data_IF_552712826562
#
_entry.id   IF_552712826562
#
_cell.length_a   1.000
_cell.length_b   1.000
_cell.length_c   1.000
_cell.angle_alpha   90.00
_cell.angle_beta   90.00
_cell.angle_gamma   90.00
#
_symmetry.space_group_name_H-M   'P 1'
#
loop_
_entity.id
_entity.type
_entity.pdbx_description
1 polymer ?
#
# COMPACT_ATOMS: atom_id res chain seq x y z
N UNK A 1 -27.95 -30.74 16.60
CA UNK A 1 -27.35 -29.39 17.06
C UNK A 1 -26.06 -28.99 16.00
N UNK A 2 -25.80 -27.92 15.78
CA UNK A 2 -25.22 -27.73 14.36
C UNK A 2 -23.34 -27.98 15.24
N UNK A 3 -22.64 -28.70 14.22
CA UNK A 3 -21.05 -28.80 14.43
C UNK A 3 -20.49 -27.41 14.48
N UNK A 4 -19.57 -27.58 15.74
CA UNK A 4 -18.72 -25.86 15.60
C UNK A 4 -18.30 -25.98 14.38
N UNK A 5 -17.78 -26.74 13.55
CA UNK A 5 -17.24 -26.69 12.29
C UNK A 5 -17.98 -26.21 11.46
N UNK A 6 -19.07 -26.56 11.11
CA UNK A 6 -20.23 -26.37 10.15
C UNK A 6 -20.44 -24.55 10.96
N UNK A 7 -21.12 -24.20 12.11
CA UNK A 7 -21.39 -22.91 12.59
C UNK A 7 -19.75 -21.99 12.22
N UNK A 8 -18.87 -22.08 12.15
CA UNK A 8 -17.49 -21.64 11.43
C UNK A 8 -17.56 -21.44 9.98
N UNK A 9 -18.15 -22.56 9.41
CA UNK A 9 -18.30 -22.63 7.75
C UNK A 9 -19.21 -21.36 7.58
N UNK A 10 -20.48 -21.43 8.58
CA UNK A 10 -21.54 -20.64 7.98
C UNK A 10 -21.14 -19.21 8.71
N UNK A 11 -20.47 -18.77 9.22
CA UNK A 11 -20.12 -17.35 10.17
C UNK A 11 -19.12 -17.18 9.33
N UNK A 12 -17.92 -17.89 8.19
CA UNK A 12 -16.91 -17.82 7.14
C UNK A 12 -17.59 -17.36 5.47
N UNK A 13 -18.98 -17.87 5.96
CA UNK A 13 -19.79 -17.17 4.64
C UNK A 13 -21.17 -16.26 5.08
N UNK A 14 -20.73 -15.74 6.51
CA UNK A 14 -21.73 -14.76 6.63
C UNK A 14 -23.15 -14.48 6.90
N UNK A 15 -23.84 -16.25 7.37
CA UNK A 15 -24.85 -16.96 7.07
C UNK A 15 -25.51 -16.60 9.03
N UNK A 16 -24.45 -16.43 9.82
CA UNK A 16 -24.51 -16.22 11.30
C UNK A 16 -23.59 -15.18 11.95
N UNK A 17 -24.38 -14.35 12.95
CA UNK A 17 -23.45 -13.28 13.57
C UNK A 17 -22.72 -14.09 14.33
N UNK A 18 -21.53 -13.30 14.72
CA UNK A 18 -20.33 -13.61 16.12
C UNK A 18 -21.39 -14.30 17.52
N UNK A 19 -22.12 -12.79 18.06
CA UNK A 19 -23.26 -13.59 18.56
C UNK A 19 -23.89 -14.62 18.73
N UNK A 20 -24.22 -15.45 17.37
CA UNK A 20 -24.72 -16.56 17.38
C UNK A 20 -23.74 -17.67 17.19
N UNK A 21 -22.63 -17.26 16.46
CA UNK A 21 -21.43 -18.25 16.53
C UNK A 21 -20.92 -18.37 18.20
N UNK A 22 -20.90 -17.47 19.46
CA UNK A 22 -20.50 -17.85 20.41
C UNK A 22 -21.79 -18.95 20.96
N UNK A 23 -22.74 -18.15 21.02
CA UNK A 23 -23.94 -19.21 21.36
C UNK A 23 -24.01 -20.68 21.22
N UNK A 24 -23.55 -20.71 20.10
CA UNK A 24 -23.39 -22.43 19.35
C UNK A 24 -21.72 -23.03 19.87
N UNK A 25 -21.16 -22.50 20.03
CA UNK A 25 -20.13 -22.63 20.63
C UNK A 25 -19.78 -22.87 22.27
N UNK A 26 -20.85 -22.12 23.03
CA UNK A 26 -20.85 -22.28 24.54
C UNK A 26 -21.79 -23.10 24.44
N UNK A 27 -22.83 -23.78 23.83
CA UNK A 27 -23.91 -24.44 23.90
C UNK A 27 -23.29 -26.26 23.72
N UNK A 28 -22.12 -26.02 22.89
CA UNK A 28 -21.50 -27.38 22.47
C UNK A 28 -20.17 -27.15 23.78
N UNK A 29 -20.17 -26.83 25.20
CA UNK A 29 -19.29 -26.76 25.84
C UNK A 29 -17.84 -26.59 25.74
N UNK A 30 -17.72 -25.78 24.24
CA UNK A 30 -16.69 -24.63 24.54
C UNK A 30 -16.44 -24.05 24.59
N UNK A 31 -15.53 -22.79 24.79
CA UNK A 31 -14.73 -21.48 24.78
C UNK A 31 -14.09 -21.12 23.49
N UNK A 32 -14.46 -19.89 22.61
CA UNK A 32 -14.57 -19.60 21.81
C UNK A 32 -12.78 -18.63 22.09
N UNK A 33 -11.72 -19.99 22.22
CA UNK A 33 -10.31 -19.06 22.13
C UNK A 33 -9.77 -18.97 21.08
N UNK A 34 -10.41 -18.59 19.40
CA UNK A 34 -9.97 -18.43 18.20
C UNK A 34 -10.26 -17.09 18.06
N UNK A 35 -10.78 -16.43 19.03
CA UNK A 35 -11.05 -14.93 18.45
C UNK A 35 -9.93 -13.87 18.35
N UNK A 36 -9.59 -13.61 17.42
CA UNK A 36 -8.54 -12.74 16.98
C UNK A 36 -9.19 -11.19 16.02
N UNK A 37 -8.90 -9.95 16.69
CA UNK A 37 -10.14 -9.13 16.02
C UNK A 37 -9.03 -8.90 14.96
N UNK A 38 -8.22 -9.38 14.68
CA UNK A 38 -6.86 -9.11 12.90
C UNK A 38 -7.42 -10.38 12.21
N UNK A 39 -8.81 -11.36 12.43
CA UNK A 39 -9.37 -12.41 11.62
C UNK A 39 -10.97 -12.04 11.48
N UNK A 40 -11.53 -10.79 11.66
CA UNK A 40 -13.16 -10.48 11.69
C UNK A 40 -13.00 -10.21 9.93
N UNK A 41 -14.56 -10.92 9.38
CA UNK A 41 -14.29 -10.81 8.24
C UNK A 41 -14.62 -9.23 8.05
N UNK A 42 -15.12 -8.67 8.58
CA UNK A 42 -15.61 -6.98 8.38
C UNK A 42 -14.92 -5.89 9.68
N UNK A 43 -13.61 -6.20 9.77
CA UNK A 43 -12.60 -5.58 10.96
C UNK A 43 -13.74 -4.41 11.27
N UNK A 44 -14.06 -3.83 12.34
CA UNK A 44 -14.65 -2.53 12.41
C UNK A 44 -14.10 -1.69 12.32
N UNK A 45 -14.22 -0.61 11.25
CA UNK A 45 -13.83 0.34 11.45
C UNK A 45 -14.08 1.41 12.69
N UNK A 46 -13.66 1.98 13.76
CA UNK A 46 -13.87 3.03 14.76
C UNK A 46 -14.02 4.27 13.97
N UNK A 47 -15.36 4.81 13.28
CA UNK A 47 -15.54 6.31 13.03
C UNK A 47 -15.08 6.86 13.88
N UNK A 48 -14.09 8.27 13.38
CA UNK A 48 -13.64 9.49 14.11
C UNK A 48 -11.95 9.08 14.94
N UNK A 49 -11.60 7.56 15.17
CA UNK A 49 -10.29 7.16 15.00
C UNK A 49 -9.30 7.20 14.19
N UNK A 50 -8.70 8.52 13.71
CA UNK A 50 -7.46 8.01 12.86
C UNK A 50 -6.43 7.59 13.34
N UNK A 51 -6.32 7.27 14.86
CA UNK A 51 -5.06 6.52 15.30
C UNK A 51 -5.34 5.22 15.50
N UNK A 52 -6.29 4.23 14.95
CA UNK A 52 -6.45 2.77 14.30
C UNK A 52 -6.01 2.43 12.49
N UNK A 53 -5.60 3.86 12.02
CA UNK A 53 -4.98 3.72 10.91
C UNK A 53 -3.38 3.43 10.39
N UNK A 54 -2.96 2.69 11.98
CA UNK A 54 -1.71 2.47 12.06
C UNK A 54 -1.01 1.35 11.82
N UNK A 55 -2.46 0.53 10.87
CA UNK A 55 -1.82 -0.73 10.52
C UNK A 55 -3.13 -1.09 9.09
N UNK A 56 -2.58 -2.05 8.44
CA UNK A 56 -4.01 -2.44 7.67
C UNK A 56 -5.04 -3.05 8.03
N UNK A 57 -6.49 -2.65 7.98
CA UNK A 57 -7.38 -2.64 8.36
C UNK A 57 -7.73 -4.21 8.65
N UNK A 58 -7.13 -4.71 7.16
CA UNK A 58 -7.29 -6.50 6.67
C UNK A 58 -5.85 -6.54 7.27
N UNK A 59 -5.63 -7.77 8.57
CA UNK A 59 -4.45 -7.59 8.39
C UNK A 59 -3.66 -8.73 7.84
N UNK A 60 -2.36 -8.42 7.69
CA UNK A 60 -1.53 -9.17 6.35
C UNK A 60 -1.87 -10.64 6.46
N UNK A 61 -1.65 -11.08 7.76
CA UNK A 61 -0.70 -12.29 8.09
C UNK A 61 -2.39 -12.97 8.22
N UNK A 62 -2.75 -12.25 9.39
CA UNK A 62 -4.12 -13.53 9.39
C UNK A 62 -5.23 -13.16 8.61
N UNK A 63 -6.19 -12.60 7.81
CA UNK A 63 -7.23 -12.36 7.63
C UNK A 63 -7.22 -12.58 5.97
N UNK A 64 -7.97 -12.94 5.65
CA UNK A 64 -7.78 -13.67 4.23
C UNK A 64 -7.58 -12.26 2.89
N UNK A 65 -8.34 -11.41 3.42
CA UNK A 65 -8.57 -10.25 2.19
C UNK A 65 -6.53 -9.39 2.74
N UNK A 66 -6.50 -9.38 3.80
CA UNK A 66 -4.95 -9.02 3.78
C UNK A 66 -3.56 -9.75 3.44
N UNK A 67 -3.97 -11.63 3.26
CA UNK A 67 -3.30 -12.61 2.50
C UNK A 67 -3.18 -11.89 1.14
N UNK A 68 -4.53 -12.25 1.24
CA UNK A 68 -4.50 -12.43 -0.93
C UNK A 68 -4.15 -10.66 -1.06
N UNK A 69 -4.02 -9.56 -0.72
CA UNK A 69 -3.40 -8.43 -0.70
C UNK A 69 -1.95 -9.18 -0.83
N UNK A 70 -1.29 -9.15 0.27
CA UNK A 70 0.19 -9.52 0.12
C UNK A 70 1.18 -10.95 -0.44
N UNK A 71 0.11 -11.67 -0.70
CA UNK A 71 0.38 -12.98 -1.88
C UNK A 71 0.21 -12.63 -3.66
N UNK A 72 -0.72 -12.24 -3.58
CA UNK A 72 -1.10 -12.25 -4.53
C UNK A 72 -0.94 -10.74 -5.43
N UNK A 73 -1.40 -9.82 -4.85
CA UNK A 73 -1.99 -8.43 -5.77
C UNK A 73 -0.48 -7.70 -5.59
N UNK A 74 -0.01 -8.38 -4.64
CA UNK A 74 1.62 -6.98 -4.00
C UNK A 74 2.64 -7.90 -4.83
N UNK A 75 2.41 -8.65 -5.79
CA UNK A 75 3.65 -9.50 -5.89
C UNK A 75 2.97 -9.18 -7.76
N UNK A 76 1.37 -8.82 -8.04
CA UNK A 76 1.39 -8.83 -9.42
C UNK A 76 1.76 -6.77 -9.37
N UNK A 77 1.79 -6.44 -8.58
CA UNK A 77 1.82 -4.54 -8.34
C UNK A 77 3.85 -4.58 -8.95
N UNK A 78 4.77 -5.11 -8.50
CA UNK A 78 5.68 -5.43 -8.45
C UNK A 78 6.31 -6.15 -9.79
N UNK A 79 5.31 -7.19 -10.07
CA UNK A 79 5.64 -7.37 -11.38
C UNK A 79 5.58 -6.43 -12.86
N UNK A 80 4.46 -5.97 -12.43
CA UNK A 80 3.97 -4.85 -13.49
C UNK A 80 4.98 -3.39 -13.64
N UNK A 81 5.32 -3.26 -12.47
CA UNK A 81 6.44 -2.08 -12.41
C UNK A 81 7.91 -2.20 -12.92
N UNK A 82 8.34 -3.94 -12.91
CA UNK A 82 9.69 -4.21 -13.51
C UNK A 82 9.59 -4.41 -14.92
N UNK A 83 7.85 -4.85 -15.43
CA UNK A 83 7.64 -4.83 -16.68
C UNK A 83 7.82 -3.70 -17.33
N UNK A 84 7.13 -2.74 -16.67
CA UNK A 84 6.91 -1.44 -17.31
C UNK A 84 8.34 -0.31 -17.48
N UNK A 85 8.54 -0.55 -16.27
CA UNK A 85 10.48 0.02 -16.70
C UNK A 85 11.09 -0.80 -17.08
N UNK A 86 11.47 -2.34 -17.64
CA UNK A 86 12.52 -2.76 -18.51
C UNK A 86 12.02 -2.91 -19.71
N UNK A 87 10.62 -2.57 -20.11
CA UNK A 87 10.01 -2.31 -21.28
C UNK A 87 10.51 -1.07 -21.97
N UNK A 88 9.83 0.12 -21.35
CA UNK A 88 10.50 1.26 -21.66
C UNK A 88 11.83 1.29 -22.22
N UNK A 89 13.06 0.71 -21.52
CA UNK A 89 14.06 0.82 -21.89
C UNK A 89 14.62 0.16 -22.71
N UNK A 90 14.40 -1.72 -22.78
CA UNK A 90 14.77 -2.50 -23.74
C UNK A 90 13.98 -2.46 -25.09
N UNK A 91 12.48 -1.96 -24.97
CA UNK A 91 12.00 -1.84 -26.51
C UNK A 91 11.46 -0.98 -26.89
N UNK A 92 11.32 0.14 -26.17
CA UNK A 92 10.63 1.31 -26.81
C UNK A 92 12.10 2.53 -26.84
N UNK A 93 12.43 2.98 -26.34
CA UNK A 93 13.78 3.73 -25.79
C UNK A 93 15.07 3.24 -24.88
N UNK A 94 15.77 3.12 -25.69
CA UNK A 94 17.42 3.04 -24.54
C UNK A 94 18.04 4.13 -23.63
N UNK A 95 17.21 5.19 -24.05
CA UNK A 95 16.97 6.21 -23.11
C UNK A 95 16.15 7.08 -22.37
N UNK A 96 15.11 6.52 -22.36
CA UNK A 96 13.57 6.80 -21.48
C UNK A 96 13.80 7.01 -20.31
N UNK A 97 15.01 7.12 -19.34
CA UNK A 97 14.99 7.83 -18.09
C UNK A 97 16.29 8.59 -18.38
N UNK A 98 17.27 9.37 -19.56
CA UNK A 98 17.69 10.53 -19.75
C UNK A 98 16.81 11.78 -20.26
N UNK A 99 16.51 12.64 -19.18
CA UNK A 99 15.80 13.64 -19.71
C UNK A 99 16.65 15.09 -19.92
N UNK A 100 16.02 15.80 -21.22
CA UNK A 100 17.17 16.97 -21.78
C UNK A 100 16.28 18.20 -21.26
N UNK A 101 14.75 18.25 -20.67
CA UNK A 101 14.03 19.27 -19.66
C UNK A 101 14.93 18.89 -18.60
N UNK A 102 15.16 20.49 -18.16
CA UNK A 102 16.59 20.22 -16.68
C UNK A 102 15.07 20.01 -15.55
N UNK A 103 14.23 20.84 -15.74
CA UNK A 103 13.23 20.30 -14.60
C UNK A 103 12.61 18.80 -14.38
N UNK A 104 12.79 17.83 -15.06
CA UNK A 104 12.93 17.04 -15.18
C UNK A 104 13.88 16.34 -14.48
N UNK A 105 14.96 16.75 -15.10
CA UNK A 105 16.48 16.05 -14.34
C UNK A 105 16.15 16.35 -12.81
N UNK A 106 16.21 17.78 -12.14
CA UNK A 106 16.32 18.17 -11.13
C UNK A 106 14.91 17.45 -10.03
N UNK A 107 13.49 17.23 -10.92
CA UNK A 107 12.80 16.44 -10.24
C UNK A 107 13.03 14.72 -9.55
N UNK A 108 13.58 14.13 -10.95
CA UNK A 108 14.56 12.58 -11.05
C UNK A 108 15.92 12.58 -9.95
N UNK A 109 16.41 13.45 -9.99
CA UNK A 109 17.92 13.57 -9.06
C UNK A 109 17.26 13.58 -7.44
N UNK A 110 16.49 14.83 -7.10
CA UNK A 110 15.96 15.43 -5.94
C UNK A 110 15.56 14.40 -5.24
N UNK A 111 14.58 13.72 -6.38
CA UNK A 111 13.61 12.62 -5.81
C UNK A 111 14.28 10.66 -5.10
N UNK A 112 15.40 10.85 -6.47
CA UNK A 112 16.44 9.63 -6.13
C UNK A 112 17.22 9.83 -4.98
N UNK A 113 17.67 10.63 -4.72
CA UNK A 113 18.48 11.31 -3.61
C UNK A 113 17.56 11.01 -2.20
N UNK A 114 16.81 11.74 -2.19
CA UNK A 114 15.37 11.76 -1.29
C UNK A 114 15.33 10.14 -0.93
N UNK A 115 15.13 9.20 -1.80
CA UNK A 115 14.52 7.50 -1.66
C UNK A 115 15.70 6.81 -1.45
N UNK A 116 17.37 7.40 -1.66
CA UNK A 116 18.59 6.67 -1.44
C UNK A 116 18.27 6.81 0.14
N UNK A 117 18.34 8.30 0.72
CA UNK A 117 18.85 8.44 1.77
C UNK A 117 17.47 7.86 3.32
N UNK A 118 15.88 7.92 2.32
CA UNK A 118 15.17 7.80 3.58
C UNK A 118 15.08 6.14 3.19
N UNK A 119 15.10 5.38 2.47
CA UNK A 119 14.93 3.96 2.37
C UNK A 119 15.89 2.95 1.80
N UNK A 120 17.34 3.62 2.40
CA UNK A 120 18.35 2.09 2.54
C UNK A 120 18.08 1.22 3.32
N UNK A 121 17.74 1.16 4.30
CA UNK A 121 17.36 0.02 5.38
C UNK A 121 16.21 -1.36 4.46
N UNK A 122 15.83 -0.54 3.65
CA UNK A 122 14.67 -1.49 2.78
C UNK A 122 15.20 -1.82 1.69
N UNK A 123 16.54 -1.70 0.72
CA UNK A 123 17.11 -2.00 -0.04
C UNK A 123 17.26 -3.23 0.01
N UNK A 124 17.47 -4.34 -1.55
CA UNK A 124 17.14 -3.62 -2.38
C UNK A 124 15.47 -3.73 -2.76
N UNK A 125 14.55 -3.91 -1.98
CA UNK A 125 12.85 -4.21 -2.14
C UNK A 125 12.29 -2.99 -2.29
N UNK A 126 12.26 -2.06 -1.08
CA UNK A 126 11.32 -1.23 -1.33
C UNK A 126 12.28 0.14 -2.12
N UNK A 127 13.16 0.50 -1.59
CA UNK A 127 14.69 0.64 -2.46
C UNK A 127 14.22 1.00 -4.21
N UNK A 128 14.09 -0.32 -4.53
CA UNK A 128 14.39 -0.01 -5.94
C UNK A 128 13.11 -0.15 -6.85
N UNK A 129 11.58 -0.46 -6.11
CA UNK A 129 10.67 0.04 -6.24
C UNK A 129 10.31 1.07 -6.36
N UNK A 130 10.59 1.67 -5.31
CA UNK A 130 10.80 3.17 -5.00
C UNK A 130 11.54 3.89 -6.22
N UNK A 131 12.45 3.91 -6.66
CA UNK A 131 13.42 3.89 -8.29
C UNK A 131 12.44 3.41 -9.04
N UNK A 132 12.17 2.60 -9.29
CA UNK A 132 11.39 2.16 -10.91
C UNK A 132 10.19 3.00 -11.07
N UNK A 133 9.87 3.28 -9.64
CA UNK A 133 8.24 4.11 -9.95
C UNK A 133 8.74 5.74 -10.40
N UNK A 134 9.96 6.10 -9.99
CA UNK A 134 9.98 7.49 -10.10
C UNK A 134 10.69 7.58 -12.07
N UNK A 135 11.64 6.48 -12.40
CA UNK A 135 11.75 6.38 -13.66
C UNK A 135 10.57 6.02 -14.70
N UNK A 136 9.60 5.21 -14.14
CA UNK A 136 8.10 5.00 -14.95
C UNK A 136 7.20 6.32 -15.16
N UNK A 137 7.36 7.50 -13.94
CA UNK A 137 6.45 8.45 -13.72
C UNK A 137 7.25 9.49 -14.37
N UNK A 138 8.38 9.97 -14.48
CA UNK A 138 9.02 11.00 -15.12
C UNK A 138 9.48 10.24 -16.41
N UNK A 139 9.67 9.57 -16.80
CA UNK A 139 9.93 8.48 -18.05
C UNK A 139 8.48 8.81 -19.07
N UNK A 140 7.24 8.65 -18.21
CA UNK A 140 5.89 9.14 -19.10
C UNK A 140 5.61 10.83 -19.63
N UNK A 141 6.15 11.42 -18.31
CA UNK A 141 6.45 12.98 -18.47
C UNK A 141 7.17 13.44 -19.60
N UNK A 142 8.67 12.75 -20.00
CA UNK A 142 9.27 13.24 -21.10
C UNK A 142 8.61 12.23 -22.10
N UNK A 143 8.09 11.94 -22.73
CA UNK A 143 7.58 11.44 -23.92
C UNK A 143 6.26 12.19 -24.56
N UNK A 144 5.02 12.14 -23.13
CA UNK A 144 4.57 13.36 -23.55
C UNK A 144 4.11 14.59 -23.13
N UNK A 145 4.12 15.41 -23.57
CA UNK A 145 4.31 17.06 -23.14
C UNK A 145 3.03 17.35 -22.65
N UNK A 146 1.93 16.45 -22.97
CA UNK A 146 0.46 17.22 -21.89
C UNK A 146 0.67 16.45 -20.56
N UNK A 147 1.21 15.05 -20.13
CA UNK A 147 1.76 14.64 -19.16
C UNK A 147 2.81 15.64 -18.37
N UNK A 148 3.69 15.95 -19.30
CA UNK A 148 4.76 16.72 -18.54
C UNK A 148 3.91 17.89 -18.20
N UNK A 149 3.42 19.31 -18.71
CA UNK A 149 2.48 19.97 -18.14
C UNK A 149 1.72 19.56 -17.25
N UNK A 150 1.29 18.34 -17.16
CA UNK A 150 0.19 18.21 -16.07
C UNK A 150 0.44 18.37 -14.70
N UNK A 151 1.99 17.33 -15.01
CA UNK A 151 2.71 17.12 -13.55
C UNK A 151 3.16 18.38 -13.30
N UNK A 152 3.78 19.63 -13.89
CA UNK A 152 4.16 20.53 -13.35
C UNK A 152 3.14 21.70 -13.02
N UNK A 153 2.28 21.37 -13.45
CA UNK A 153 0.99 22.31 -13.09
C UNK A 153 0.64 21.93 -11.90
N UNK A 154 0.37 20.16 -11.61
CA UNK A 154 -0.19 19.63 -10.54
C UNK A 154 1.05 20.34 -9.26
N UNK A 155 2.08 20.16 -9.56
CA UNK A 155 3.23 20.91 -8.44
C UNK A 155 3.22 21.58 -8.09
N UNK A 156 3.03 22.90 -9.23
CA UNK A 156 3.03 24.27 -8.85
C UNK A 156 1.75 24.74 -8.14
N UNK A 157 0.36 23.88 -8.20
CA UNK A 157 -0.52 24.23 -7.73
C UNK A 157 -0.67 23.44 -6.15
N UNK A 158 -0.07 22.54 -6.30
CA UNK A 158 -0.41 22.19 -4.98
C UNK A 158 0.63 22.48 -4.17
N UNK A 159 1.84 23.33 -4.21
CA UNK A 159 2.64 23.90 -2.91
C UNK A 159 1.74 25.51 -2.68
N UNK A 160 1.05 25.87 -3.45
CA UNK A 160 0.56 26.96 -3.73
C UNK A 160 -0.69 26.98 -2.69
N UNK A 161 -1.52 25.63 -2.66
CA UNK A 161 -2.80 25.45 -2.31
C UNK A 161 -2.73 25.18 -1.11
N UNK A 162 -1.31 24.22 -0.51
CA UNK A 162 -1.23 23.43 0.43
C UNK A 162 -0.09 23.99 1.58
N UNK A 163 0.39 25.09 1.49
CA UNK A 163 1.58 25.85 2.12
C UNK A 163 1.84 25.12 3.34
N UNK A 164 1.09 24.49 4.20
CA UNK A 164 0.86 24.57 5.86
C UNK A 164 0.68 22.57 5.22
N UNK A 165 0.59 22.24 4.83
CA UNK A 165 0.62 20.54 4.72
C UNK A 165 1.94 20.01 4.74
N UNK A 166 1.32 19.34 6.91
CA UNK A 166 2.39 18.77 7.78
C UNK A 166 2.31 17.48 7.81
N UNK A 167 3.80 17.14 8.41
CA UNK A 167 3.49 15.14 8.42
C UNK A 167 3.01 15.33 9.63
N UNK A 168 1.77 14.18 10.17
CA UNK A 168 1.37 13.91 11.57
C UNK A 168 2.15 13.94 12.74
N UNK A 169 1.76 14.07 13.55
CA UNK A 169 2.78 13.40 14.44
C UNK A 169 2.92 11.57 14.09
N UNK A 170 1.61 11.00 14.53
CA UNK A 170 1.72 9.54 13.75
C UNK A 170 1.98 9.18 12.71
N UNK A 171 2.65 9.83 11.55
CA UNK A 171 3.39 9.68 10.22
C UNK A 171 4.88 10.23 11.05
N UNK A 172 5.08 10.89 11.44
CA UNK A 172 6.52 11.12 12.15
C UNK A 172 6.66 9.84 13.30
N UNK A 173 6.21 9.49 13.94
CA UNK A 173 6.28 8.31 14.49
C UNK A 173 6.67 6.90 14.18
N UNK A 174 6.22 6.94 12.80
CA UNK A 174 6.05 5.71 12.07
C UNK A 174 7.68 5.78 11.04
N UNK A 175 7.70 7.07 10.85
CA UNK A 175 9.06 7.26 10.09
C UNK A 175 10.24 7.02 11.01
N UNK A 176 10.13 7.12 12.32
CA UNK A 176 11.10 7.30 13.31
C UNK A 176 11.09 5.66 14.08
N UNK A 177 9.95 5.18 13.58
CA UNK A 177 10.06 3.71 14.33
C UNK A 177 10.27 2.54 12.96
N UNK A 178 10.51 2.82 12.13
CA UNK A 178 10.71 2.01 10.95
C UNK A 178 11.42 2.39 9.83
N UNK A 179 12.70 3.43 9.72
CA UNK A 179 13.89 3.75 9.20
C UNK A 179 14.99 3.39 10.22
#
# INVERSE_FOLDING_TARGET
MLNIQEAIEKYNKGEVSIEDLSKIVQENGQQIVFWNPASERNPKYLEGDNSSRDGFIYNPYHHVRGKFFQDVIKKAILKAIDFAHSAMVKHYDQDAYRYDDLRLAELEKFTKEYIRANFHDSYPYKHDFMMKLVDVVLGLAKEDIYYRARMLDFIQKFRRGFPEMAISPTENDNIERWH
#
